data_IF_271039742498
#
_entry.id   IF_271039742498
#
_cell.length_a   1.000
_cell.length_b   1.000
_cell.length_c   1.000
_cell.angle_alpha   90.00
_cell.angle_beta   90.00
_cell.angle_gamma   90.00
#
_symmetry.space_group_name_H-M   'P 1'
#
loop_
_entity.id
_entity.type
_entity.pdbx_description
1 polymer ?
#
# COMPACT_ATOMS: atom_id res chain seq x y z
N UNK A 1 18.04 -18.80 -14.76
CA UNK A 1 18.57 -18.50 -14.12
C UNK A 1 17.81 -18.87 -12.98
N UNK A 2 18.33 -19.92 -12.36
CA UNK A 2 17.59 -19.58 -11.16
C UNK A 2 18.56 -20.28 -10.61
N UNK A 3 18.93 -19.75 -9.56
CA UNK A 3 19.76 -19.78 -9.28
C UNK A 3 20.03 -20.88 -7.54
N UNK A 4 19.97 -20.69 -7.73
CA UNK A 4 19.79 -21.55 -6.48
C UNK A 4 20.35 -21.36 -5.32
N UNK A 5 21.11 -21.01 -5.20
CA UNK A 5 21.58 -20.44 -4.55
C UNK A 5 21.45 -20.69 -2.97
N UNK A 6 21.26 -20.93 -2.37
CA UNK A 6 21.62 -20.61 -1.10
C UNK A 6 20.19 -21.69 -0.54
N UNK A 7 20.49 -22.03 -0.07
CA UNK A 7 19.93 -22.80 0.17
C UNK A 7 19.47 -21.81 1.76
N UNK A 8 18.80 -21.79 2.45
CA UNK A 8 18.56 -21.41 3.44
C UNK A 8 18.18 -22.53 4.28
N UNK A 9 19.19 -22.40 5.87
CA UNK A 9 18.57 -23.53 6.55
C UNK A 9 17.50 -23.51 6.99
N UNK A 10 16.80 -22.98 7.25
CA UNK A 10 15.48 -22.16 8.19
C UNK A 10 14.30 -23.58 7.05
N UNK A 11 14.68 -24.54 6.40
CA UNK A 11 13.84 -25.27 6.02
C UNK A 11 12.78 -24.71 4.94
N UNK A 12 13.42 -23.27 4.05
CA UNK A 12 12.46 -22.72 3.20
C UNK A 12 12.66 -22.82 1.46
N UNK A 13 14.06 -23.17 1.69
CA UNK A 13 14.71 -23.88 0.58
C UNK A 13 14.17 -25.59 0.06
N UNK A 14 14.09 -25.51 -1.28
CA UNK A 14 13.77 -26.96 -2.10
C UNK A 14 15.38 -27.85 -1.81
N UNK A 15 14.75 -29.15 -1.43
CA UNK A 15 15.77 -30.01 -1.69
C UNK A 15 15.74 -30.58 -3.29
N UNK A 16 16.55 -30.99 -3.71
CA UNK A 16 16.80 -31.52 -5.35
C UNK A 16 16.64 -30.50 -6.40
N UNK A 17 16.51 -29.34 -5.92
CA UNK A 17 15.93 -28.35 -7.24
C UNK A 17 15.10 -28.98 -8.14
N UNK A 18 13.90 -29.72 -7.66
CA UNK A 18 13.26 -29.98 -8.73
C UNK A 18 12.03 -28.64 -8.93
N UNK A 19 11.66 -28.92 -10.18
CA UNK A 19 10.18 -27.94 -10.70
C UNK A 19 8.97 -28.72 -10.59
N UNK A 20 8.23 -28.18 -9.96
CA UNK A 20 7.03 -29.12 -10.22
C UNK A 20 6.48 -28.21 -11.25
N UNK A 21 6.40 -28.52 -12.78
CA UNK A 21 5.99 -28.03 -14.03
C UNK A 21 4.65 -27.65 -13.90
N UNK A 22 3.40 -28.10 -13.75
CA UNK A 22 2.04 -27.64 -13.30
C UNK A 22 1.62 -26.82 -12.88
N UNK A 23 2.17 -26.92 -11.46
CA UNK A 23 1.59 -25.54 -10.95
C UNK A 23 2.66 -24.46 -11.72
N UNK A 24 3.64 -24.68 -11.96
CA UNK A 24 3.96 -23.52 -12.61
C UNK A 24 3.41 -23.10 -13.84
N UNK A 25 2.93 -23.76 -14.58
CA UNK A 25 2.22 -23.59 -15.78
C UNK A 25 0.63 -22.86 -15.15
N UNK A 26 0.51 -23.42 -14.15
CA UNK A 26 -0.94 -22.99 -13.98
C UNK A 26 -0.58 -21.16 -13.20
N UNK A 27 0.09 -21.17 -12.54
CA UNK A 27 0.51 -19.78 -12.10
C UNK A 27 0.85 -19.11 -13.29
N UNK A 28 1.81 -19.47 -14.46
CA UNK A 28 2.13 -18.36 -15.52
C UNK A 28 1.00 -18.15 -16.63
N UNK A 29 0.33 -19.15 -16.40
CA UNK A 29 -1.39 -18.56 -16.81
C UNK A 29 -2.05 -17.98 -16.44
N UNK A 30 -1.68 -16.82 -15.00
CA UNK A 30 -2.59 -16.53 -14.57
C UNK A 30 -1.66 -14.89 -14.09
N UNK A 31 -0.38 -15.21 -14.98
CA UNK A 31 0.26 -13.95 -14.66
C UNK A 31 -0.20 -12.87 -15.20
N UNK A 32 0.18 -11.52 -14.89
CA UNK A 32 -0.30 -10.29 -15.70
C UNK A 32 1.37 -9.60 -16.20
N UNK A 33 0.29 -8.69 -16.90
CA UNK A 33 1.35 -8.01 -17.79
C UNK A 33 2.36 -6.99 -16.81
N UNK A 34 3.57 -6.66 -17.05
CA UNK A 34 4.60 -5.87 -16.42
C UNK A 34 3.79 -4.64 -16.13
N UNK A 35 3.41 -3.90 -17.00
CA UNK A 35 2.52 -2.51 -16.77
C UNK A 35 1.70 -2.96 -15.43
N UNK A 36 0.96 -3.97 -15.34
CA UNK A 36 0.06 -3.79 -14.23
C UNK A 36 0.88 -4.22 -12.73
N UNK A 37 2.00 -4.97 -13.39
CA UNK A 37 2.93 -5.55 -11.83
C UNK A 37 3.16 -4.13 -11.34
N UNK A 38 3.73 -3.62 -12.47
CA UNK A 38 4.85 -1.89 -11.88
C UNK A 38 3.56 -1.41 -10.94
N UNK A 39 2.71 -0.93 -11.38
CA UNK A 39 1.30 -0.33 -10.91
C UNK A 39 0.94 -1.10 -9.79
N UNK A 40 0.69 -2.01 -9.61
CA UNK A 40 0.65 -2.38 -8.58
C UNK A 40 1.58 -2.29 -7.47
N UNK A 41 2.76 -2.69 -7.72
CA UNK A 41 3.65 -2.38 -6.84
C UNK A 41 3.98 -1.30 -6.72
N UNK A 42 4.32 -0.35 -7.13
CA UNK A 42 4.15 1.16 -6.70
C UNK A 42 2.83 1.57 -5.37
N UNK A 43 1.73 1.13 -5.72
CA UNK A 43 0.69 0.99 -4.78
C UNK A 43 1.20 0.99 -3.45
N UNK A 44 1.55 -0.28 -3.51
CA UNK A 44 2.27 -1.06 -2.23
C UNK A 44 3.21 0.12 -1.41
N UNK A 45 4.62 0.83 -2.25
CA UNK A 45 5.62 1.07 -2.04
C UNK A 45 4.91 2.74 -1.55
N UNK A 46 4.37 3.36 -2.22
CA UNK A 46 3.68 4.37 -1.53
C UNK A 46 3.18 4.64 -0.69
N UNK A 47 2.33 3.73 -0.30
CA UNK A 47 1.56 3.21 0.83
C UNK A 47 2.42 2.22 1.90
N UNK A 48 3.53 2.42 1.97
CA UNK A 48 4.15 1.94 3.02
C UNK A 48 4.73 2.79 4.08
N UNK A 49 4.66 3.66 3.52
CA UNK A 49 5.38 4.89 4.50
C UNK A 49 4.35 5.16 5.60
N UNK A 50 5.27 4.84 6.82
CA UNK A 50 4.65 5.37 8.16
C UNK A 50 3.80 6.50 8.35
N UNK A 51 3.82 7.79 7.77
CA UNK A 51 2.92 8.88 7.95
C UNK A 51 2.23 8.83 7.16
N UNK A 52 2.53 8.81 5.44
CA UNK A 52 1.27 8.11 4.24
C UNK A 52 0.69 6.77 4.85
N UNK A 53 0.94 5.63 5.41
CA UNK A 53 -0.19 4.93 5.70
C UNK A 53 -1.02 5.56 7.20
N UNK A 54 -0.62 6.45 7.91
CA UNK A 54 -1.75 7.35 8.85
C UNK A 54 -2.21 8.16 8.56
N UNK A 55 -2.22 8.69 7.19
CA UNK A 55 -2.49 9.85 6.74
C UNK A 55 -4.24 9.12 5.72
N UNK A 56 -3.49 7.89 5.42
CA UNK A 56 -4.52 7.16 4.46
C UNK A 56 -5.53 6.39 5.59
N UNK A 57 -5.14 6.19 6.84
CA UNK A 57 -6.22 5.22 7.83
C UNK A 57 -6.87 6.26 7.85
N UNK A 58 -6.38 7.79 8.41
CA UNK A 58 -7.43 8.80 8.94
C UNK A 58 -8.21 8.93 7.87
N UNK A 59 -8.07 9.34 6.67
CA UNK A 59 -9.09 9.40 5.75
C UNK A 59 -10.07 8.48 4.98
N UNK A 60 -9.36 7.01 5.59
CA UNK A 60 -10.25 6.15 5.36
C UNK A 60 -11.79 6.21 6.94
N UNK A 61 -11.59 6.54 7.49
CA UNK A 61 -12.14 6.99 8.65
C UNK A 61 -13.09 8.25 8.88
N UNK A 62 -12.89 9.15 8.07
CA UNK A 62 -13.82 10.41 8.05
C UNK A 62 -12.75 11.44 6.57
N UNK A 63 -13.76 12.41 6.22
CA UNK A 63 -13.16 13.16 5.30
C UNK A 63 -12.28 14.12 6.20
N UNK A 64 -11.34 14.94 5.92
CA UNK A 64 -10.05 15.81 6.85
C UNK A 64 -9.70 16.27 6.03
N UNK A 65 -9.49 17.56 6.18
CA UNK A 65 -8.54 18.93 5.45
C UNK A 65 -7.37 18.52 5.92
N UNK A 66 -6.56 19.85 5.38
CA UNK A 66 -4.81 19.66 5.83
C UNK A 66 -4.63 20.18 6.95
N UNK A 67 -5.36 21.19 7.47
CA UNK A 67 -5.17 21.34 8.94
C UNK A 67 -5.58 20.32 9.80
N UNK A 68 -6.81 19.61 9.87
CA UNK A 68 -7.11 18.29 10.63
C UNK A 68 -6.36 17.62 10.67
N UNK A 69 -5.23 16.78 9.59
CA UNK A 69 -4.56 15.89 9.38
C UNK A 69 -3.21 16.24 9.98
N UNK A 70 -2.82 17.69 9.94
CA UNK A 70 -1.75 18.29 10.57
C UNK A 70 -2.10 18.45 12.26
N UNK A 71 -2.79 18.88 12.82
CA UNK A 71 -3.62 18.57 14.09
C UNK A 71 -3.23 17.05 14.65
N UNK A 72 -3.87 16.37 14.02
CA UNK A 72 -3.78 14.69 14.09
C UNK A 72 -2.94 13.92 14.68
N UNK A 73 -1.61 14.83 13.30
CA UNK A 73 -0.60 13.68 13.41
C UNK A 73 0.28 14.34 13.98
N UNK A 74 0.52 15.58 14.76
CA UNK A 74 1.06 16.21 14.98
C UNK A 74 2.98 17.24 14.17
N UNK A 75 1.97 17.32 12.88
CA UNK A 75 3.28 17.52 11.74
C UNK A 75 2.56 19.24 11.21
N UNK A 76 3.54 19.88 10.45
CA UNK A 76 2.90 21.06 9.59
C UNK A 76 2.29 20.82 9.06
N UNK A 77 1.72 22.01 8.41
CA UNK A 77 0.85 21.93 7.58
C UNK A 77 1.38 21.54 5.88
N UNK A 78 2.76 22.33 6.21
CA UNK A 78 3.40 21.95 4.81
C UNK A 78 3.86 20.53 4.56
N UNK A 79 4.15 20.04 5.58
CA UNK A 79 5.19 18.65 5.61
C UNK A 79 3.50 17.79 5.27
N UNK A 80 2.47 18.00 5.86
CA UNK A 80 1.17 17.16 5.66
C UNK A 80 0.88 17.50 3.78
N UNK A 81 0.95 18.84 3.06
CA UNK A 81 0.60 18.81 2.37
C UNK A 81 1.33 18.20 1.49
N UNK A 82 2.56 18.14 1.59
CA UNK A 82 3.86 17.70 0.72
C UNK A 82 3.59 16.03 0.25
N UNK A 83 2.81 15.38 1.55
CA UNK A 83 2.70 13.96 1.85
C UNK A 83 1.10 13.94 0.78
N UNK A 84 0.30 14.30 0.87
CA UNK A 84 -0.72 14.45 0.29
C UNK A 84 -0.45 14.51 -1.03
N UNK A 85 0.14 15.12 -1.68
CA UNK A 85 0.44 15.85 -3.09
C UNK A 85 1.22 13.84 -3.78
N UNK A 86 1.82 13.18 -3.09
CA UNK A 86 2.15 12.18 -3.65
C UNK A 86 1.71 11.39 -3.69
N UNK A 87 0.61 11.21 -2.56
CA UNK A 87 -0.66 10.06 -2.46
C UNK A 87 -1.63 10.45 -3.70
N UNK A 88 -1.95 11.41 -4.08
CA UNK A 88 -2.87 12.25 -4.60
C UNK A 88 -2.53 11.97 -6.04
N UNK A 89 -0.98 11.84 -6.50
CA UNK A 89 -0.39 11.34 -7.51
C UNK A 89 -0.86 10.34 -8.05
N UNK A 90 -0.42 9.43 -6.94
CA UNK A 90 -0.56 7.70 -7.26
C UNK A 90 -2.27 7.54 -7.13
N UNK A 91 -3.09 8.40 -6.91
CA UNK A 91 -4.01 7.82 -7.31
C UNK A 91 -4.85 7.14 -5.64
N UNK A 92 -3.96 7.35 -4.74
CA UNK A 92 -4.94 7.35 -3.61
C UNK A 92 -5.61 7.43 -2.50
N UNK A 93 -5.47 8.67 -2.76
CA UNK A 93 -6.63 10.09 -2.12
C UNK A 93 -6.72 10.64 -3.69
N UNK A 94 -8.20 11.49 -3.38
CA UNK A 94 -8.97 12.53 -3.89
C UNK A 94 -9.47 13.72 -2.93
N UNK A 95 -9.48 14.85 -3.70
CA UNK A 95 -9.78 16.17 -3.04
C UNK A 95 -10.84 16.50 -3.29
N UNK A 96 -11.66 17.70 -2.67
CA UNK A 96 -12.55 18.25 -2.60
C UNK A 96 -12.20 19.82 -2.11
N UNK A 97 -12.92 21.16 -3.31
CA UNK A 97 -12.48 22.30 -2.40
C UNK A 97 -13.83 22.41 -1.48
N UNK A 98 -13.96 23.07 -0.69
CA UNK A 98 -14.89 23.68 -0.37
C UNK A 98 -14.54 25.09 0.52
N UNK A 99 -15.09 26.23 0.19
CA UNK A 99 -14.27 27.57 -0.38
C UNK A 99 -12.54 27.64 -0.10
N UNK A 100 -12.23 27.83 1.12
CA UNK A 100 -10.65 28.07 1.34
C UNK A 100 -10.11 26.58 1.84
N UNK A 101 -11.19 25.37 2.39
CA UNK A 101 -10.43 24.39 2.56
C UNK A 101 -10.39 23.01 1.99
N UNK A 102 -9.43 22.53 1.79
CA UNK A 102 -9.50 21.50 0.55
C UNK A 102 -9.66 20.11 1.65
N UNK A 103 -10.78 19.47 1.41
CA UNK A 103 -10.62 18.34 2.15
C UNK A 103 -10.53 17.27 1.24
N UNK A 104 -9.95 16.34 1.87
CA UNK A 104 -9.44 14.37 1.87
C UNK A 104 -9.78 13.57 1.82
N UNK A 105 -10.22 12.65 0.81
CA UNK A 105 -11.21 11.41 1.68
C UNK A 105 -9.78 10.34 0.39
N UNK A 106 -10.20 9.00 0.95
CA UNK A 106 -9.37 7.71 -0.03
C UNK A 106 -10.11 8.11 -1.25
N UNK A 107 -9.41 7.25 -2.17
CA UNK A 107 -9.77 6.92 -3.58
C UNK A 107 -10.79 6.44 -4.11
N UNK A 108 -10.95 5.37 -3.58
CA UNK A 108 -12.16 4.52 -3.99
C UNK A 108 -12.39 3.01 -2.67
N UNK A 109 -12.86 2.22 -2.95
CA UNK A 109 -13.36 1.16 -1.91
C UNK A 109 -12.11 0.35 -2.22
N UNK A 110 -11.03 0.30 -3.05
CA UNK A 110 -10.16 -0.50 -3.30
C UNK A 110 -8.92 -0.47 -2.33
N UNK A 111 -8.97 1.11 -1.95
CA UNK A 111 -7.95 1.41 -0.95
C UNK A 111 -8.60 0.57 0.65
N UNK A 112 -9.93 1.32 0.59
CA UNK A 112 -10.46 0.69 2.47
C UNK A 112 -10.48 -0.51 2.12
N UNK A 113 -10.10 -1.41 1.31
CA UNK A 113 -10.36 -3.13 1.30
C UNK A 113 -8.69 -3.59 2.15
N UNK A 114 -7.76 -2.73 1.08
CA UNK A 114 -6.33 -2.83 0.88
C UNK A 114 -6.28 -2.34 2.94
N UNK A 115 -6.30 -1.06 3.14
CA UNK A 115 -6.10 -0.85 4.27
C UNK A 115 -6.48 -1.57 5.51
N UNK A 116 -7.96 -1.84 5.42
CA UNK A 116 -8.04 -3.06 6.38
C UNK A 116 -7.70 -4.18 6.61
N UNK A 117 -7.15 -4.88 5.56
CA UNK A 117 -6.62 -6.28 5.69
C UNK A 117 -5.59 -6.08 5.91
N UNK A 118 -4.73 -4.92 5.77
CA UNK A 118 -3.31 -5.22 6.49
C UNK A 118 -3.21 -4.60 7.66
N UNK A 119 -4.27 -3.89 8.57
CA UNK A 119 -4.37 -3.20 9.58
C UNK A 119 -4.76 -4.73 10.69
N UNK A 120 -5.96 -5.49 10.23
CA UNK A 120 -6.34 -6.50 10.90
C UNK A 120 -5.27 -7.53 10.33
N UNK A 121 -4.50 -7.72 9.79
CA UNK A 121 -3.22 -9.08 9.87
C UNK A 121 -2.17 -8.35 10.76
N UNK A 122 -2.41 -6.96 11.09
CA UNK A 122 -0.93 -6.62 11.76
C UNK A 122 -1.30 -6.00 13.52
N UNK A 123 -2.62 -6.03 13.29
CA UNK A 123 -3.30 -6.72 14.85
C UNK A 123 -3.34 -8.40 15.40
N UNK A 124 -3.34 -8.75 14.52
CA UNK A 124 -3.48 -10.50 14.92
C UNK A 124 -2.23 -10.79 15.68
N UNK A 125 -0.60 -10.24 14.66
CA UNK A 125 0.36 -10.20 15.04
C UNK A 125 0.66 -9.70 16.78
N UNK A 126 0.13 -8.29 17.34
CA UNK A 126 0.10 -7.99 18.28
C UNK A 126 -0.89 -8.39 19.36
N UNK A 127 -1.39 -9.17 19.24
CA UNK A 127 -2.54 -9.73 19.95
C UNK A 127 -1.85 -10.89 21.30
#
# INVERSE_FOLDING_TARGET
>A
MARQEERMDNGLACEGNIIHEEAVAAVCGQMLSEAVFSAAANFFKVMGDGTRFRILYALDKQELCVCDLANLLGMSVSAVSHQLARLRESQLVKGRRDGKNMFYTIADDHIHVMLKGCVEHAMEEQA
#
